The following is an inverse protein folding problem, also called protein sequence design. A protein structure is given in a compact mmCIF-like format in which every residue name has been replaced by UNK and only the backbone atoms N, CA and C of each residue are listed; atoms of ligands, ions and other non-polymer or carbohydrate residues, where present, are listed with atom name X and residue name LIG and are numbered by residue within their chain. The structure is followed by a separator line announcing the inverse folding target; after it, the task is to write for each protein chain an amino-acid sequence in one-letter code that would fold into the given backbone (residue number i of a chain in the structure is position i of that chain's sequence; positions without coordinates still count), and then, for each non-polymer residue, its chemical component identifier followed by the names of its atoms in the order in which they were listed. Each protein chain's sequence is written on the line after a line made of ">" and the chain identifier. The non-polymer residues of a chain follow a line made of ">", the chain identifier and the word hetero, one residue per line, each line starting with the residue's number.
data_IF_834589141127
#
_entry.id   IF_834589141127
#
_cell.length_a   1.000
_cell.length_b   1.000
_cell.length_c   1.000
_cell.angle_alpha   90.00
_cell.angle_beta   90.00
_cell.angle_gamma   90.00
#
_symmetry.space_group_name_H-M   'P 1'
#
loop_
_entity.id
_entity.type
_entity.pdbx_description
1 polymer ?
#
# COMPACT_ATOMS: atom_id res chain seq x y z
N UNK A 1 28.21 -34.91 3.76
CA UNK A 1 28.12 -33.99 4.22
C UNK A 1 28.18 -33.12 3.14
N UNK A 2 26.87 -32.34 2.77
CA UNK A 2 26.59 -31.77 2.07
C UNK A 2 27.07 -30.07 2.05
N UNK A 3 27.83 -29.63 1.59
CA UNK A 3 28.30 -28.22 1.70
C UNK A 3 27.04 -27.23 1.35
N UNK A 4 27.53 -26.08 2.33
CA UNK A 4 26.25 -25.10 1.84
C UNK A 4 26.49 -24.07 0.65
N UNK A 5 27.18 -24.89 -0.12
CA UNK A 5 27.27 -23.97 -1.50
C UNK A 5 26.67 -24.84 -2.43
N UNK A 6 25.76 -25.78 -2.73
CA UNK A 6 25.50 -27.08 -2.86
C UNK A 6 23.73 -27.05 -2.65
N UNK A 7 23.66 -26.75 -1.50
CA UNK A 7 22.25 -26.40 -0.86
C UNK A 7 21.76 -25.03 -1.32
N UNK A 8 22.74 -24.00 -1.80
CA UNK A 8 22.32 -22.52 -2.33
C UNK A 8 21.71 -22.74 -3.93
N UNK A 9 22.83 -23.61 -4.51
CA UNK A 9 22.59 -23.88 -5.92
C UNK A 9 21.56 -24.61 -6.19
N UNK A 10 20.70 -25.09 -5.38
CA UNK A 10 19.65 -26.17 -5.39
C UNK A 10 18.85 -25.71 -5.29
N UNK A 11 18.79 -24.64 -4.26
CA UNK A 11 17.37 -23.70 -4.30
C UNK A 11 17.53 -22.82 -5.20
N UNK A 12 18.48 -22.00 -5.89
CA UNK A 12 18.33 -21.25 -7.01
C UNK A 12 17.26 -21.73 -8.36
N UNK A 13 18.20 -23.01 -8.34
CA UNK A 13 17.19 -24.01 -9.43
C UNK A 13 16.08 -24.21 -9.47
N UNK A 14 15.29 -24.50 -8.09
CA UNK A 14 14.00 -24.49 -7.53
C UNK A 14 13.17 -23.08 -7.72
N UNK A 15 13.46 -22.25 -7.42
CA UNK A 15 13.45 -21.04 -7.50
C UNK A 15 13.35 -20.45 -9.31
N UNK A 16 14.24 -20.84 -10.11
CA UNK A 16 14.47 -20.60 -11.33
C UNK A 16 13.13 -21.68 -12.26
N UNK A 17 12.97 -22.84 -12.01
CA UNK A 17 12.34 -24.01 -12.02
C UNK A 17 10.57 -23.77 -12.14
N UNK A 18 10.58 -22.91 -10.59
CA UNK A 18 9.09 -22.53 -10.57
C UNK A 18 8.76 -21.35 -11.29
N UNK A 19 9.54 -20.19 -11.67
CA UNK A 19 9.54 -19.19 -12.31
C UNK A 19 8.82 -18.84 -13.43
N UNK A 20 9.61 -20.10 -14.47
CA UNK A 20 9.20 -20.80 -15.83
C UNK A 20 7.70 -21.43 -15.91
N UNK A 21 7.44 -22.00 -14.71
CA UNK A 21 6.60 -23.11 -14.65
C UNK A 21 4.81 -21.87 -14.42
N UNK A 22 5.28 -21.04 -14.33
CA UNK A 22 4.23 -19.53 -13.77
C UNK A 22 4.19 -18.89 -15.07
N UNK A 23 4.95 -18.70 -15.80
CA UNK A 23 5.03 -17.82 -17.63
C UNK A 23 4.12 -19.17 -18.52
N UNK A 24 4.21 -20.06 -18.16
CA UNK A 24 3.45 -21.29 -18.81
C UNK A 24 1.73 -21.09 -18.80
N UNK A 25 1.50 -20.38 -17.49
CA UNK A 25 -0.24 -20.68 -16.99
C UNK A 25 -0.82 -19.13 -16.93
N UNK A 26 -0.34 -18.28 -17.19
CA UNK A 26 -1.09 -17.20 -17.11
C UNK A 26 -1.63 -16.99 -19.01
N UNK A 27 -2.81 -17.99 -19.09
CA UNK A 27 -3.69 -18.19 -20.15
C UNK A 27 -4.75 -18.33 -19.92
N UNK A 28 -5.37 -16.57 -20.02
CA UNK A 28 -6.56 -16.54 -20.78
C UNK A 28 -8.21 -16.27 -19.33
N UNK A 29 -8.39 -15.18 -19.28
CA UNK A 29 -10.31 -14.79 -18.90
C UNK A 29 -10.03 -15.31 -17.08
N UNK A 30 -10.24 -14.42 -16.42
CA UNK A 30 -11.62 -13.71 -16.14
C UNK A 30 -11.19 -12.34 -15.31
N UNK A 31 -11.09 -11.48 -16.09
CA UNK A 31 -11.58 -9.94 -15.56
C UNK A 31 -12.68 -9.12 -16.16
N UNK A 32 -14.03 -9.25 -15.79
CA UNK A 32 -15.07 -8.51 -16.44
C UNK A 32 -14.73 -6.92 -15.69
N UNK A 33 -14.20 -5.75 -16.29
CA UNK A 33 -14.54 -4.51 -15.68
C UNK A 33 -15.65 -3.98 -16.71
N UNK A 34 -17.29 -3.71 -16.39
CA UNK A 34 -17.84 -2.37 -16.69
C UNK A 34 -17.86 -2.01 -18.30
N UNK A 35 -18.90 -3.10 -19.16
CA UNK A 35 -19.50 -2.22 -20.16
C UNK A 35 -20.45 -0.71 -20.13
N UNK A 36 -19.64 0.49 -20.54
CA UNK A 36 -20.10 1.54 -20.30
C UNK A 36 -19.71 2.18 -21.97
N UNK A 37 -20.72 1.62 -22.83
CA UNK A 37 -20.66 2.55 -24.50
C UNK A 37 -19.67 3.37 -24.82
N UNK A 38 -18.76 2.68 -25.87
CA UNK A 38 -18.52 3.09 -26.98
C UNK A 38 -17.99 3.11 -28.14
N UNK A 39 -18.55 2.80 -29.10
CA UNK A 39 -18.85 1.75 -30.53
C UNK A 39 -17.37 1.88 -30.87
N UNK A 40 -16.06 0.87 -30.91
CA UNK A 40 -14.76 0.99 -31.87
C UNK A 40 -15.43 1.39 -33.39
N UNK A 41 -14.37 2.13 -33.48
CA UNK A 41 -14.29 2.03 -35.01
C UNK A 41 -12.62 2.32 -35.36
N UNK A 42 -12.35 1.56 -36.31
CA UNK A 42 -11.72 0.61 -36.78
C UNK A 42 -9.57 1.18 -36.39
N UNK A 43 -8.58 0.41 -36.63
CA UNK A 43 -7.50 0.86 -36.98
C UNK A 43 -6.59 2.24 -36.77
N UNK A 44 -5.60 1.41 -36.57
CA UNK A 44 -4.08 2.95 -36.03
C UNK A 44 -4.36 3.20 -35.00
N UNK A 45 -3.99 3.32 -33.86
CA UNK A 45 -3.54 3.99 -32.72
C UNK A 45 -1.96 3.27 -32.36
N UNK A 46 -1.43 3.55 -33.08
CA UNK A 46 0.28 3.55 -33.31
C UNK A 46 0.26 4.00 -31.57
N UNK A 47 1.80 2.69 -31.00
CA UNK A 47 2.25 2.99 -29.93
C UNK A 47 2.56 4.23 -29.38
N UNK A 48 1.29 4.94 -28.22
CA UNK A 48 1.92 6.14 -27.79
C UNK A 48 1.75 6.43 -26.53
N UNK A 49 0.71 5.46 -25.41
CA UNK A 49 0.67 5.88 -24.16
C UNK A 49 0.36 4.84 -23.25
N UNK A 50 2.43 4.32 -23.15
CA UNK A 50 3.09 4.37 -22.24
C UNK A 50 3.23 5.52 -21.62
N UNK A 51 2.49 6.13 -21.07
CA UNK A 51 1.95 7.28 -19.84
C UNK A 51 2.86 6.17 -18.68
N UNK A 52 4.36 5.99 -18.48
CA UNK A 52 4.86 5.81 -17.28
C UNK A 52 4.66 7.37 -16.67
N UNK A 53 3.54 7.27 -16.24
CA UNK A 53 2.77 7.93 -15.31
C UNK A 53 2.97 7.58 -13.62
N UNK A 54 3.82 8.48 -13.86
CA UNK A 54 4.80 8.20 -12.25
C UNK A 54 3.87 8.26 -11.68
N UNK A 55 3.74 7.33 -10.76
CA UNK A 55 2.79 7.04 -9.61
C UNK A 55 3.24 8.22 -8.74
N UNK A 56 2.26 9.20 -8.00
CA UNK A 56 3.50 10.24 -7.06
C UNK A 56 3.75 9.88 -6.21
N UNK A 57 4.99 9.51 -5.44
CA UNK A 57 5.43 8.72 -4.65
C UNK A 57 5.15 9.34 -3.38
N UNK A 58 4.21 7.67 -2.59
CA UNK A 58 3.60 7.56 -1.55
C UNK A 58 4.53 7.85 -0.64
N UNK A 59 4.92 9.09 0.37
CA UNK A 59 5.92 8.40 1.65
C UNK A 59 4.79 8.12 3.03
N UNK A 60 5.40 7.57 3.48
CA UNK A 60 4.71 6.81 4.90
C UNK A 60 5.45 7.78 5.74
N UNK A 61 4.23 8.72 6.58
CA UNK A 61 4.62 9.69 7.24
C UNK A 61 3.30 9.23 8.71
N UNK A 62 4.31 9.28 9.88
CA UNK A 62 3.74 8.38 11.30
C UNK A 62 3.22 9.87 11.96
N UNK A 63 2.01 10.02 12.34
CA UNK A 63 1.79 11.00 13.47
C UNK A 63 1.46 10.74 14.69
N UNK A 64 2.16 11.52 15.56
CA UNK A 64 2.02 11.24 16.91
C UNK A 64 1.31 12.29 17.87
N UNK A 65 0.28 12.01 18.39
CA UNK A 65 -0.08 12.92 19.36
C UNK A 65 -0.52 12.52 20.60
N UNK A 66 0.37 13.47 21.72
CA UNK A 66 0.27 13.42 22.87
C UNK A 66 -0.10 14.71 23.66
N UNK A 67 -0.84 14.19 24.96
CA UNK A 67 -1.44 15.22 25.56
C UNK A 67 -2.49 14.55 26.43
N UNK A 68 -3.40 15.52 27.45
CA UNK A 68 -4.04 14.57 28.31
C UNK A 68 -5.57 14.06 26.98
N UNK A 69 -5.76 12.69 27.81
CA UNK A 69 -6.89 12.08 26.78
C UNK A 69 -8.14 12.82 26.01
N UNK A 70 -8.80 14.09 26.59
CA UNK A 70 -9.21 15.15 26.32
C UNK A 70 -9.10 15.48 24.79
N UNK A 71 -7.92 16.05 24.94
CA UNK A 71 -6.84 16.97 23.90
C UNK A 71 -6.95 16.01 23.00
N UNK A 72 -6.23 14.41 23.06
CA UNK A 72 -6.02 13.64 21.67
C UNK A 72 -7.07 13.29 21.41
N UNK A 73 -8.21 12.89 21.94
CA UNK A 73 -9.52 12.65 21.32
C UNK A 73 -10.16 13.78 20.56
N UNK A 74 -9.89 15.08 20.75
CA UNK A 74 -10.93 16.08 20.10
C UNK A 74 -9.97 16.36 19.15
N UNK A 75 -8.97 16.44 19.15
CA UNK A 75 -7.85 16.49 17.94
C UNK A 75 -8.13 15.09 16.86
N UNK A 76 -8.06 13.92 17.37
CA UNK A 76 -8.48 13.27 16.53
C UNK A 76 -10.05 13.08 15.68
N UNK A 77 -11.30 13.60 16.58
CA UNK A 77 -12.22 13.91 15.86
C UNK A 77 -12.03 15.06 14.85
N UNK A 78 -11.40 16.12 15.56
CA UNK A 78 -11.37 17.40 14.66
C UNK A 78 -10.51 17.18 13.09
N UNK A 79 -9.37 16.15 13.19
CA UNK A 79 -9.18 15.62 11.99
C UNK A 79 -9.91 14.84 10.97
N UNK A 80 -11.09 14.43 11.47
CA UNK A 80 -11.89 13.47 10.76
C UNK A 80 -12.70 14.44 10.28
N UNK A 81 -12.95 15.44 11.27
CA UNK A 81 -13.98 16.38 10.34
C UNK A 81 -13.55 17.29 9.39
N UNK A 82 -12.02 17.66 9.26
CA UNK A 82 -12.00 18.31 7.77
C UNK A 82 -11.39 17.16 6.87
N UNK A 83 -11.93 15.80 6.92
CA UNK A 83 -11.11 14.88 5.86
C UNK A 83 -9.98 14.25 5.88
N UNK A 84 -9.04 14.72 7.12
CA UNK A 84 -7.47 14.36 7.33
C UNK A 84 -7.55 12.63 7.44
N UNK A 85 -8.51 12.27 8.43
CA UNK A 85 -8.30 10.75 9.21
C UNK A 85 -9.29 10.20 9.22
N UNK A 86 -9.64 9.06 9.33
CA UNK A 86 -10.67 8.45 10.11
C UNK A 86 -10.33 8.09 11.73
N UNK A 87 -11.44 8.26 12.52
CA UNK A 87 -11.32 7.56 14.13
C UNK A 87 -10.49 6.63 14.40
N UNK A 88 -10.69 5.49 13.17
CA UNK A 88 -10.40 4.10 13.16
C UNK A 88 -9.13 3.98 13.11
N UNK A 89 -8.16 5.22 12.44
CA UNK A 89 -7.04 5.04 11.54
C UNK A 89 -6.09 4.88 12.58
N UNK A 90 -5.99 5.48 14.03
CA UNK A 90 -5.49 5.59 14.59
C UNK A 90 -5.90 4.85 15.91
N UNK A 91 -4.26 4.51 16.62
CA UNK A 91 -4.09 3.27 17.61
C UNK A 91 -4.86 3.81 18.56
N UNK A 92 -5.19 2.90 19.56
CA UNK A 92 -5.89 3.02 20.84
C UNK A 92 -5.16 4.35 21.50
N UNK A 93 -5.60 4.51 22.46
CA UNK A 93 -4.98 5.39 23.04
C UNK A 93 -4.34 4.82 24.41
N UNK A 94 -2.78 4.92 24.00
CA UNK A 94 -1.68 4.29 25.39
C UNK A 94 -1.12 5.26 26.70
N UNK A 95 -1.41 5.14 27.85
CA UNK A 95 -0.67 6.00 28.61
C UNK A 95 1.14 5.97 28.14
N UNK A 96 1.28 7.63 28.95
CA UNK A 96 2.73 7.66 29.12
C UNK A 96 3.31 7.16 29.93
N UNK A 97 4.83 8.10 30.45
CA UNK A 97 4.90 7.78 31.61
C UNK A 97 4.90 9.16 32.21
N UNK A 98 3.61 9.77 32.04
CA UNK A 98 3.74 10.96 32.70
C UNK A 98 2.16 11.29 32.91
N UNK A 99 1.87 11.10 34.01
CA UNK A 99 0.44 11.21 34.87
C UNK A 99 -0.46 11.84 34.01
N UNK A 100 -1.92 11.34 33.30
CA UNK A 100 -3.00 12.08 33.33
C UNK A 100 -2.49 12.08 31.62
N UNK A 101 -1.35 11.92 31.11
CA UNK A 101 -0.98 12.06 29.35
C UNK A 101 -0.98 10.67 28.83
N UNK A 102 -1.85 10.81 27.47
CA UNK A 102 -2.07 9.51 26.58
C UNK A 102 -1.23 9.89 25.22
N UNK A 103 -1.27 9.00 24.85
CA UNK A 103 -0.25 9.14 23.46
C UNK A 103 -1.51 7.99 21.99
N UNK A 104 -1.44 8.67 21.02
CA UNK A 104 -2.28 7.57 20.13
C UNK A 104 -1.41 8.06 18.40
N UNK A 105 -1.34 7.33 17.42
CA UNK A 105 -0.37 7.15 16.62
C UNK A 105 -1.26 6.64 15.30
N UNK A 106 -0.84 7.44 14.05
CA UNK A 106 -1.55 7.35 12.35
C UNK A 106 -0.48 6.60 11.74
N UNK A 107 -0.82 6.16 11.05
CA UNK A 107 0.31 5.63 9.92
C UNK A 107 -0.64 5.79 8.60
N UNK A 108 -0.11 6.60 7.63
CA UNK A 108 -0.78 6.55 6.57
C UNK A 108 0.33 7.11 5.65
N UNK A 109 0.52 6.76 4.34
CA UNK A 109 1.04 7.37 3.04
C UNK A 109 0.68 8.90 2.77
N UNK A 110 1.15 9.83 2.64
CA UNK A 110 0.61 11.08 1.97
C UNK A 110 1.74 11.06 0.53
N UNK A 111 1.41 12.16 -0.64
CA UNK A 111 1.90 12.90 -1.51
C UNK A 111 2.99 13.62 -1.35
N UNK A 112 4.13 13.70 -1.39
CA UNK A 112 4.98 14.64 -1.22
C UNK A 112 4.83 15.46 -2.62
N UNK A 113 4.83 16.42 -2.55
CA UNK A 113 4.64 17.92 -3.66
C UNK A 113 6.69 18.15 -3.97
#
# INVERSE_FOLDING_TARGET
>A
MMTQVQAKAEFEQSIAQQARAIASEVGTNYFVPFMTQGFLSDADFTINQISSQATPLKEPLKHLLIGSSKAVISTIHYLQVIGYADVGDWSPLLPTPNPGEVMSILNRPILVQ
#
